data_IF_620499269651
#
_entry.id   IF_620499269651
#
_cell.length_a   1.000
_cell.length_b   1.000
_cell.length_c   1.000
_cell.angle_alpha   90.00
_cell.angle_beta   90.00
_cell.angle_gamma   90.00
#
_symmetry.space_group_name_H-M   'P 1'
#
loop_
_entity.id
_entity.type
_entity.pdbx_description
1 polymer ?
#
# COMPACT_ATOMS: atom_id res chain seq x y z
N UNK A 1 -5.22 -75.69 13.15
CA UNK A 1 -5.61 -73.98 13.80
C UNK A 1 -4.44 -73.00 13.44
N UNK A 2 -3.21 -73.85 12.58
CA UNK A 2 -2.30 -73.09 12.12
C UNK A 2 -2.22 -72.01 11.37
N UNK A 3 -3.09 -72.52 10.76
CA UNK A 3 -3.70 -71.11 9.46
C UNK A 3 -4.31 -69.92 10.06
N UNK A 4 -5.27 -69.91 10.62
CA UNK A 4 -5.76 -68.38 11.50
C UNK A 4 -4.67 -68.08 11.90
N UNK A 5 -3.50 -68.16 12.96
CA UNK A 5 -2.78 -67.27 13.47
C UNK A 5 -1.92 -66.31 12.28
N UNK A 6 -1.55 -66.81 11.23
CA UNK A 6 -0.83 -66.41 10.24
C UNK A 6 -1.48 -65.62 9.32
N UNK A 7 -2.76 -65.47 9.30
CA UNK A 7 -3.87 -64.32 8.82
C UNK A 7 -3.70 -63.53 9.38
N UNK A 8 -3.79 -63.35 10.86
CA UNK A 8 -3.89 -62.49 11.72
C UNK A 8 -3.06 -62.08 12.14
N UNK A 9 -1.23 -62.37 11.59
CA UNK A 9 -0.30 -61.63 12.10
C UNK A 9 -0.23 -60.61 10.84
N UNK A 10 -0.58 -61.74 9.01
CA UNK A 10 -0.47 -60.26 8.54
C UNK A 10 -1.27 -59.38 8.08
N UNK A 11 -2.44 -59.42 8.79
CA UNK A 11 -2.93 -58.67 8.67
C UNK A 11 -3.18 -57.62 9.79
N UNK A 12 -2.69 -57.71 10.76
CA UNK A 12 -1.90 -56.91 11.92
C UNK A 12 -0.89 -56.23 11.41
N UNK A 13 0.20 -56.79 10.24
CA UNK A 13 1.73 -56.06 9.56
C UNK A 13 1.12 -55.25 8.42
N UNK A 14 0.42 -55.63 8.22
CA UNK A 14 -0.47 -55.00 6.89
C UNK A 14 -1.14 -53.76 7.80
N UNK A 15 -1.92 -53.64 8.70
CA UNK A 15 -2.02 -52.53 9.34
C UNK A 15 -1.33 -51.61 9.68
N UNK A 16 -0.48 -52.01 10.91
CA UNK A 16 1.01 -51.23 11.08
C UNK A 16 1.72 -50.42 9.92
N UNK A 17 2.15 -51.32 9.19
CA UNK A 17 2.60 -50.52 7.91
C UNK A 17 1.55 -49.41 7.23
N UNK A 18 0.48 -49.59 6.92
CA UNK A 18 -0.64 -48.63 6.74
C UNK A 18 -0.34 -47.30 7.32
N UNK A 19 -0.57 -47.64 8.71
CA UNK A 19 -0.64 -46.33 9.68
C UNK A 19 1.06 -45.86 9.52
N UNK A 20 1.91 -46.66 9.48
CA UNK A 20 2.68 -45.61 9.42
C UNK A 20 3.35 -44.76 8.44
N UNK A 21 2.59 -45.51 6.80
CA UNK A 21 2.59 -44.54 5.76
C UNK A 21 1.50 -43.42 5.92
N UNK A 22 0.64 -43.74 6.06
CA UNK A 22 -0.67 -42.84 6.56
C UNK A 22 -0.20 -41.47 7.49
N UNK A 23 0.72 -41.96 8.62
CA UNK A 23 1.24 -40.74 9.62
C UNK A 23 2.52 -40.39 8.84
N UNK A 24 2.92 -41.00 8.20
CA UNK A 24 4.06 -39.71 7.07
C UNK A 24 3.70 -39.20 5.94
N UNK A 25 2.45 -39.12 5.66
CA UNK A 25 1.56 -38.81 4.72
C UNK A 25 1.10 -37.18 5.12
N UNK A 26 0.79 -37.45 6.03
CA UNK A 26 0.38 -36.36 6.95
C UNK A 26 1.37 -35.28 7.92
N UNK A 27 2.19 -36.05 7.66
CA UNK A 27 3.66 -34.75 8.07
C UNK A 27 4.02 -34.34 6.87
N UNK A 28 3.97 -35.14 5.80
CA UNK A 28 4.18 -34.09 4.52
C UNK A 28 3.36 -33.25 4.05
N UNK A 29 2.07 -33.37 4.49
CA UNK A 29 1.09 -32.64 4.22
C UNK A 29 0.93 -31.12 5.01
N UNK A 30 1.24 -31.53 6.47
CA UNK A 30 1.61 -30.63 7.23
C UNK A 30 3.03 -29.79 6.93
N UNK A 31 3.68 -30.32 7.17
CA UNK A 31 4.91 -29.45 6.34
C UNK A 31 4.85 -28.44 5.09
N UNK A 32 4.42 -29.31 3.55
CA UNK A 32 3.83 -28.28 2.83
C UNK A 32 3.25 -27.68 2.91
N UNK A 33 2.08 -27.44 3.99
CA UNK A 33 0.77 -26.26 4.22
C UNK A 33 1.83 -24.99 4.59
N UNK A 34 2.78 -25.68 6.01
CA UNK A 34 3.26 -24.30 6.57
C UNK A 34 4.24 -23.68 5.57
N UNK A 35 5.21 -24.69 4.91
CA UNK A 35 5.98 -23.94 3.91
C UNK A 35 5.22 -22.66 3.04
N UNK A 36 3.78 -23.16 2.48
CA UNK A 36 3.44 -22.64 1.19
C UNK A 36 2.72 -21.39 2.22
N UNK A 37 2.05 -21.23 3.31
CA UNK A 37 1.85 -20.29 3.93
C UNK A 37 2.41 -19.24 4.53
N UNK A 38 3.79 -20.12 4.87
CA UNK A 38 4.97 -18.77 5.44
C UNK A 38 5.36 -17.81 4.21
N UNK A 39 5.28 -17.62 2.89
CA UNK A 39 5.87 -16.76 1.76
C UNK A 39 4.22 -15.78 2.35
N UNK A 40 3.63 -16.17 2.16
CA UNK A 40 2.19 -15.39 1.84
C UNK A 40 2.39 -14.50 2.71
N UNK A 41 1.93 -15.00 4.17
CA UNK A 41 2.13 -14.33 5.37
C UNK A 41 3.30 -13.49 5.67
N UNK A 42 4.83 -13.68 5.05
CA UNK A 42 5.80 -12.35 5.09
C UNK A 42 5.40 -11.56 3.89
N UNK A 43 4.95 -11.93 2.85
CA UNK A 43 4.62 -10.65 1.83
C UNK A 43 3.45 -10.20 2.36
N UNK A 44 2.56 -10.19 2.83
CA UNK A 44 1.53 -9.78 3.20
C UNK A 44 1.93 -8.43 4.36
N UNK A 45 2.83 -9.34 5.82
CA UNK A 45 2.95 -8.30 6.62
C UNK A 45 4.19 -7.30 6.02
N UNK A 46 5.09 -7.96 5.49
CA UNK A 46 6.44 -7.01 4.73
C UNK A 46 5.42 -5.85 4.08
N UNK A 47 4.48 -6.56 3.11
CA UNK A 47 3.71 -5.19 2.28
C UNK A 47 2.89 -4.37 2.91
N UNK A 48 2.25 -4.85 4.24
CA UNK A 48 1.12 -3.87 4.54
C UNK A 48 2.25 -2.84 5.65
N UNK A 49 2.98 -3.32 6.22
CA UNK A 49 4.05 -2.25 6.89
C UNK A 49 4.66 -1.67 6.83
N UNK A 50 5.35 -2.29 5.18
CA UNK A 50 5.74 -1.09 4.08
C UNK A 50 5.71 0.04 3.59
N UNK A 51 4.19 -0.27 3.03
CA UNK A 51 2.99 0.66 2.80
C UNK A 51 2.80 1.76 3.77
N UNK A 52 2.39 1.40 4.92
CA UNK A 52 2.55 2.19 6.33
C UNK A 52 3.65 2.80 6.59
N UNK A 53 4.79 2.26 6.55
CA UNK A 53 6.07 3.44 6.44
C UNK A 53 6.22 4.59 5.57
N UNK A 54 6.03 3.87 4.25
CA UNK A 54 5.89 4.75 3.19
C UNK A 54 5.04 6.12 3.47
N UNK A 55 3.98 5.35 3.54
CA UNK A 55 2.85 6.57 3.79
C UNK A 55 3.01 7.71 4.64
N UNK A 56 3.73 7.20 6.09
CA UNK A 56 4.09 7.48 7.40
C UNK A 56 5.28 8.83 6.87
N UNK A 57 6.10 8.18 6.29
CA UNK A 57 7.43 8.86 5.69
C UNK A 57 6.73 9.99 4.97
N UNK A 58 6.33 9.89 3.37
CA UNK A 58 5.13 11.03 3.10
C UNK A 58 4.96 11.87 3.63
N UNK A 59 4.17 11.79 4.61
CA UNK A 59 3.32 12.58 5.65
C UNK A 59 4.59 13.38 6.08
N UNK A 60 5.59 12.52 6.76
CA UNK A 60 6.60 13.47 7.59
C UNK A 60 7.43 14.45 6.82
N UNK A 61 7.32 13.77 5.20
CA UNK A 61 8.40 14.50 4.37
C UNK A 61 7.55 16.09 4.27
N UNK A 62 6.22 15.99 3.77
CA UNK A 62 5.78 17.16 3.47
C UNK A 62 5.18 17.81 4.59
N UNK A 63 5.41 17.58 6.11
CA UNK A 63 4.89 18.37 6.50
C UNK A 63 6.50 18.93 7.49
N UNK A 64 7.77 18.47 7.03
CA UNK A 64 8.40 19.23 7.15
C UNK A 64 9.20 20.36 6.25
N UNK A 65 8.47 19.89 4.97
CA UNK A 65 8.47 20.67 3.74
C UNK A 65 7.89 22.11 4.26
N UNK A 66 6.35 22.46 5.01
CA UNK A 66 5.95 23.30 4.87
C UNK A 66 5.90 24.10 6.61
N UNK A 67 6.63 22.86 7.33
CA UNK A 67 7.70 23.61 9.03
C UNK A 67 8.71 24.47 8.78
N UNK A 68 9.54 23.80 7.49
CA UNK A 68 10.64 24.29 7.34
C UNK A 68 10.40 25.74 6.72
N UNK A 69 9.09 26.40 6.24
CA UNK A 69 9.03 27.45 5.27
C UNK A 69 9.06 28.92 6.72
N UNK A 70 9.37 29.84 6.85
CA UNK A 70 9.82 30.93 7.30
C UNK A 70 8.38 31.71 7.23
N UNK A 71 8.60 32.37 8.40
CA UNK A 71 6.57 33.06 8.97
C UNK A 71 6.34 33.77 7.50
N UNK A 72 7.60 34.61 6.82
CA UNK A 72 6.91 35.45 5.72
C UNK A 72 6.37 34.51 4.45
N UNK A 73 7.31 33.29 4.30
CA UNK A 73 6.51 32.27 3.15
C UNK A 73 4.94 31.49 3.37
N UNK A 74 5.31 31.30 4.67
CA UNK A 74 3.85 30.94 5.28
C UNK A 74 2.75 31.95 5.22
N UNK A 75 2.91 33.33 5.47
CA UNK A 75 1.80 34.31 5.01
C UNK A 75 1.54 34.72 3.72
N UNK A 76 2.35 34.22 2.65
CA UNK A 76 2.78 34.19 1.20
C UNK A 76 2.07 33.74 1.09
N UNK A 77 2.07 31.77 1.06
CA UNK A 77 1.23 31.06 0.73
C UNK A 77 0.21 30.91 1.04
N UNK A 78 -0.42 31.46 2.65
CA UNK A 78 -1.54 31.81 2.65
C UNK A 78 -2.32 32.78 1.60
N UNK A 79 -1.74 34.30 1.31
CA UNK A 79 -2.43 34.84 0.40
C UNK A 79 -2.52 34.25 -0.64
N UNK A 80 -1.35 33.29 -1.45
CA UNK A 80 -1.66 33.02 -2.57
C UNK A 80 -2.57 31.69 -2.60
N UNK A 81 -2.13 30.75 -1.90
CA UNK A 81 -3.38 29.64 -1.62
C UNK A 81 -4.85 30.37 -1.82
N UNK A 82 -5.48 30.85 -1.23
CA UNK A 82 -6.61 32.01 -1.63
C UNK A 82 -6.72 32.32 -2.61
N UNK A 83 -5.81 33.34 -3.74
CA UNK A 83 -6.10 34.00 -4.53
C UNK A 83 -6.25 32.55 -5.70
N UNK A 84 -5.00 31.77 -5.83
CA UNK A 84 -5.03 30.43 -6.68
C UNK A 84 -6.36 29.54 -6.56
N UNK A 85 -6.88 29.38 -5.44
CA UNK A 85 -8.05 28.34 -4.80
C UNK A 85 -8.99 28.82 -5.80
N UNK A 86 -9.35 30.32 -5.55
CA UNK A 86 -10.43 31.29 -5.52
C UNK A 86 -10.40 31.26 -7.35
N UNK A 87 -9.18 31.88 -7.65
CA UNK A 87 -8.76 31.28 -9.69
C UNK A 87 -9.47 29.93 -9.76
N UNK A 88 -8.96 29.19 -9.72
CA UNK A 88 -9.32 27.38 -10.05
C UNK A 88 -10.79 26.83 -9.74
N UNK A 89 -11.40 27.53 -8.96
CA UNK A 89 -12.68 27.67 -8.75
C UNK A 89 -13.78 28.25 -9.36
N UNK A 90 -13.23 29.80 -10.39
CA UNK A 90 -14.42 30.38 -11.08
C UNK A 90 -14.82 29.50 -12.17
N UNK A 91 -15.89 29.84 -12.27
CA UNK A 91 -17.08 28.89 -13.47
C UNK A 91 -16.00 28.82 -14.64
N UNK A 92 -15.95 29.81 -15.12
CA UNK A 92 -15.06 29.52 -16.48
C UNK A 92 -13.64 28.62 -16.29
N UNK A 93 -13.12 28.55 -15.50
CA UNK A 93 -12.12 27.96 -15.23
C UNK A 93 -11.92 26.23 -14.89
N UNK A 94 -12.69 26.04 -14.64
CA UNK A 94 -13.65 24.93 -13.99
C UNK A 94 -13.18 23.91 -15.12
N UNK A 95 -13.20 22.43 -14.73
CA UNK A 95 -12.97 21.17 -15.92
C UNK A 95 -14.33 20.57 -15.83
N UNK A 96 -14.75 20.05 -16.91
CA UNK A 96 -16.09 19.79 -17.46
C UNK A 96 -15.79 18.15 -16.90
N UNK A 97 -16.23 17.36 -15.97
CA UNK A 97 -16.48 16.26 -15.66
C UNK A 97 -17.51 15.42 -15.41
N UNK A 98 -17.99 13.85 -15.88
CA UNK A 98 -19.29 13.36 -16.00
C UNK A 98 -19.39 13.12 -14.91
N UNK A 99 -20.67 13.28 -14.06
CA UNK A 99 -21.15 13.67 -13.26
C UNK A 99 -21.08 15.01 -12.11
N UNK A 100 -20.79 15.68 -12.82
CA UNK A 100 -20.48 17.17 -11.88
C UNK A 100 -20.93 18.59 -13.03
N UNK A 101 -22.39 18.84 -12.88
CA UNK A 101 -23.32 19.68 -13.67
C UNK A 101 -22.06 20.94 -13.90
N UNK A 102 -21.52 21.45 -13.04
CA UNK A 102 -20.79 22.84 -12.66
C UNK A 102 -19.38 22.15 -12.83
N UNK A 103 -18.80 21.01 -12.97
CA UNK A 103 -17.51 21.19 -13.47
C UNK A 103 -16.60 20.55 -12.03
N UNK A 104 -15.74 20.63 -11.87
CA UNK A 104 -14.65 20.36 -10.84
C UNK A 104 -13.69 21.45 -10.75
N UNK A 105 -13.03 22.01 -9.83
CA UNK A 105 -12.02 22.60 -9.45
C UNK A 105 -10.97 22.31 -10.65
N UNK A 106 -10.18 23.54 -10.94
CA UNK A 106 -8.86 23.37 -12.16
C UNK A 106 -7.54 22.75 -11.00
N UNK A 107 -7.24 21.26 -10.74
CA UNK A 107 -6.36 21.71 -9.86
C UNK A 107 -4.77 21.69 -10.10
N UNK A 108 -4.94 21.64 -11.80
CA UNK A 108 -3.38 21.65 -12.69
C UNK A 108 -3.75 23.51 -12.78
N UNK A 109 -4.29 24.52 -13.05
CA UNK A 109 -4.69 25.79 -12.81
C UNK A 109 -4.03 26.17 -11.57
N UNK A 110 -4.90 25.89 -10.30
CA UNK A 110 -4.34 25.88 -8.84
C UNK A 110 -2.79 25.73 -8.44
N UNK A 111 -2.31 23.87 -9.01
CA UNK A 111 -1.04 24.02 -9.25
C UNK A 111 0.35 24.90 -9.64
N UNK A 112 -0.05 25.14 -11.10
CA UNK A 112 0.64 26.42 -11.36
C UNK A 112 0.90 27.41 -11.35
N UNK A 113 -0.16 28.53 -10.97
CA UNK A 113 -0.64 29.16 -9.85
C UNK A 113 0.11 29.45 -8.60
N UNK A 114 0.10 28.50 -7.98
CA UNK A 114 1.37 28.27 -6.99
C UNK A 114 2.63 28.50 -7.07
N UNK A 115 3.04 27.72 -8.18
CA UNK A 115 4.52 27.32 -8.90
C UNK A 115 4.89 28.77 -9.21
N UNK A 116 4.24 29.31 -9.90
CA UNK A 116 4.23 30.81 -10.96
C UNK A 116 4.26 32.15 -9.60
N UNK A 117 3.78 31.83 -8.48
CA UNK A 117 3.96 32.55 -6.99
C UNK A 117 4.99 32.05 -6.25
N UNK A 118 6.12 31.45 -6.33
CA UNK A 118 6.85 31.08 -5.91
C UNK A 118 6.32 30.21 -4.55
N UNK A 119 5.00 30.19 -4.17
CA UNK A 119 4.42 28.90 -3.18
C UNK A 119 4.47 27.41 -3.41
N UNK A 120 5.87 26.98 -4.07
CA UNK A 120 4.86 25.42 -4.64
C UNK A 120 4.39 24.67 -3.76
N UNK A 121 3.28 23.72 -4.58
CA UNK A 121 3.35 22.49 -3.46
C UNK A 121 3.96 21.52 -3.35
N UNK A 122 3.93 20.81 -2.14
CA UNK A 122 4.86 19.96 -1.56
C UNK A 122 5.31 18.51 -3.09
N UNK A 123 4.38 18.32 -3.86
CA UNK A 123 4.19 17.48 -4.89
C UNK A 123 5.68 18.38 -6.15
N UNK A 124 4.99 19.94 -6.06
CA UNK A 124 5.61 20.39 -7.15
C UNK A 124 7.06 20.47 -7.30
N UNK A 125 7.19 20.83 -5.72
CA UNK A 125 8.95 20.71 -5.09
C UNK A 125 9.14 20.16 -5.45
N UNK A 126 9.35 18.41 -5.16
CA UNK A 126 9.47 16.96 -4.89
C UNK A 126 9.73 16.57 -6.89
N UNK A 127 9.05 17.36 -7.50
CA UNK A 127 8.72 16.84 -8.23
C UNK A 127 10.17 17.82 -9.56
N UNK A 128 10.28 18.94 -9.26
CA UNK A 128 10.76 19.59 -9.79
C UNK A 128 12.31 19.53 -9.14
N UNK A 129 12.67 19.31 -8.24
CA UNK A 129 14.04 18.21 -7.30
C UNK A 129 14.67 17.31 -8.11
N UNK A 130 13.48 16.29 -8.92
CA UNK A 130 13.90 15.08 -9.32
C UNK A 130 14.18 15.35 -10.79
N UNK A 131 14.27 16.75 -11.66
CA UNK A 131 14.55 16.98 -12.70
C UNK A 131 15.64 17.75 -12.75
N UNK A 132 16.48 18.30 -11.44
CA UNK A 132 17.63 18.72 -11.20
C UNK A 132 19.21 17.30 -11.34
#
# INVERSE_FOLDING_TARGET
MKSMADVILILKERNIMQIRTTKIRLLVLIGIGLFLSGCSISDWYNGYYVEKSAIKEGQRNRDNYYNSESTQMQELRKHNDKYCSDLASRPENRIARDGYPNGVVNQAMFIGCMEDRGTPTYESYISMQKKT
#
